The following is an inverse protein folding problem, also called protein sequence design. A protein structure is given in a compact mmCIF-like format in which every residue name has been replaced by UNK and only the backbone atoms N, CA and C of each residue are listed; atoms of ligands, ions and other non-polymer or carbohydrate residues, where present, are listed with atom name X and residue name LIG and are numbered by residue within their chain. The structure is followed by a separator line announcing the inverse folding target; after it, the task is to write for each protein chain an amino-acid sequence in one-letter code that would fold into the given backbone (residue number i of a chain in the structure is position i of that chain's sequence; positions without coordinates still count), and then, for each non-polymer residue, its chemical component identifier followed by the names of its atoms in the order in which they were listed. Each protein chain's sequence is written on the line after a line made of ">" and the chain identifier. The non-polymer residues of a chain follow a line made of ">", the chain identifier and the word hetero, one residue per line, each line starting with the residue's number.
data_IF_885034784758
#
_entry.id   IF_885034784758
#
_cell.length_a   1.000
_cell.length_b   1.000
_cell.length_c   1.000
_cell.angle_alpha   90.00
_cell.angle_beta   90.00
_cell.angle_gamma   90.00
#
_symmetry.space_group_name_H-M   'P 1'
#
loop_
_entity.id
_entity.type
_entity.pdbx_description
1 polymer ?
#
# COMPACT_ATOMS: atom_id res chain seq x y z
N UNK A 1 -5.91 -18.85 -51.10
CA UNK A 1 -4.72 -18.33 -51.30
C UNK A 1 -4.24 -18.59 -50.11
N UNK A 2 -3.20 -19.53 -50.66
CA UNK A 2 -1.98 -20.36 -49.69
C UNK A 2 -1.26 -19.94 -49.50
N UNK A 3 -0.48 -19.00 -48.30
CA UNK A 3 0.44 -18.33 -48.20
C UNK A 3 1.97 -19.01 -47.11
N UNK A 4 2.79 -19.48 -48.22
CA UNK A 4 3.39 -20.25 -47.90
C UNK A 4 4.99 -19.66 -47.06
N UNK A 5 5.52 -19.90 -45.74
CA UNK A 5 6.50 -19.68 -44.70
C UNK A 5 7.74 -20.69 -45.52
N UNK A 6 8.75 -19.52 -45.93
CA UNK A 6 10.15 -20.32 -46.24
C UNK A 6 10.64 -20.39 -44.86
N UNK A 7 11.46 -21.97 -44.64
CA UNK A 7 12.15 -22.71 -43.52
C UNK A 7 13.65 -22.21 -43.37
N UNK A 8 13.48 -21.74 -42.40
CA UNK A 8 15.26 -20.88 -42.38
C UNK A 8 16.00 -22.53 -41.75
N UNK A 9 17.10 -22.64 -42.06
CA UNK A 9 17.65 -23.73 -41.43
C UNK A 9 19.19 -22.80 -40.74
N UNK A 10 18.91 -23.41 -39.40
CA UNK A 10 20.19 -22.52 -38.47
C UNK A 10 21.13 -23.54 -37.96
N UNK A 11 22.35 -23.86 -38.42
CA UNK A 11 23.22 -25.02 -38.03
C UNK A 11 23.49 -24.61 -36.85
N UNK A 12 23.46 -25.39 -35.62
CA UNK A 12 23.68 -25.23 -34.05
C UNK A 12 25.23 -25.08 -34.01
N UNK A 13 25.68 -24.62 -33.17
CA UNK A 13 27.04 -24.73 -32.58
C UNK A 13 26.87 -24.79 -31.44
N UNK A 14 26.92 -26.00 -30.74
CA UNK A 14 26.99 -26.20 -29.04
C UNK A 14 28.28 -25.19 -28.65
N UNK A 15 27.78 -24.07 -27.55
CA UNK A 15 29.02 -23.74 -27.13
C UNK A 15 28.68 -24.40 -25.18
N UNK A 16 29.71 -24.96 -24.96
CA UNK A 16 29.94 -25.06 -23.36
C UNK A 16 30.12 -24.21 -23.27
N UNK A 17 29.22 -23.89 -21.66
CA UNK A 17 29.38 -23.15 -20.50
C UNK A 17 29.50 -23.31 -19.80
N UNK A 18 31.00 -23.32 -19.03
CA UNK A 18 31.52 -23.87 -17.84
C UNK A 18 30.95 -22.43 -16.24
N UNK A 19 29.98 -23.15 -15.96
CA UNK A 19 29.30 -22.78 -14.61
C UNK A 19 30.66 -22.51 -13.39
N UNK A 20 30.58 -21.01 -13.44
CA UNK A 20 31.36 -20.81 -12.46
C UNK A 20 30.50 -20.75 -11.00
N UNK A 21 30.42 -21.27 -9.74
CA UNK A 21 29.70 -21.14 -8.99
C UNK A 21 30.54 -19.77 -7.93
N UNK A 22 30.12 -18.68 -8.20
CA UNK A 22 30.34 -17.17 -7.31
C UNK A 22 29.70 -17.17 -6.14
N UNK A 23 30.09 -18.16 -4.96
CA UNK A 23 29.21 -17.53 -3.87
C UNK A 23 28.84 -16.02 -3.60
N UNK A 24 27.15 -15.99 -4.02
CA UNK A 24 26.43 -14.66 -3.29
C UNK A 24 26.95 -14.52 -1.58
N UNK A 25 28.21 -13.33 -1.87
CA UNK A 25 28.60 -12.56 -0.22
C UNK A 25 27.09 -11.67 -0.22
N UNK A 26 26.52 -11.55 0.43
CA UNK A 26 25.29 -10.94 1.46
C UNK A 26 25.62 -9.00 1.06
N UNK A 27 24.92 -8.66 0.04
CA UNK A 27 24.82 -7.66 0.10
C UNK A 27 24.82 -6.55 1.68
N UNK A 28 25.40 -5.15 1.53
CA UNK A 28 25.15 -4.76 2.78
C UNK A 28 23.72 -4.30 3.36
N UNK A 29 22.90 -4.56 4.22
CA UNK A 29 21.77 -4.00 4.60
C UNK A 29 22.20 -2.38 4.84
N UNK A 30 21.41 -1.42 4.40
CA UNK A 30 21.64 0.01 4.23
C UNK A 30 21.31 0.02 5.76
N UNK A 31 21.69 0.18 7.39
CA UNK A 31 21.58 0.39 8.11
C UNK A 31 21.65 2.19 7.72
N UNK A 32 20.70 3.00 7.24
CA UNK A 32 20.47 4.04 7.83
C UNK A 32 20.61 4.62 9.62
N UNK A 33 21.59 5.10 9.89
CA UNK A 33 21.51 5.19 11.32
C UNK A 33 21.08 6.83 11.34
N UNK A 34 19.87 6.72 12.08
CA UNK A 34 18.92 7.93 12.09
C UNK A 34 19.73 8.47 13.30
N UNK A 35 19.86 9.81 13.80
CA UNK A 35 20.39 10.80 14.40
C UNK A 35 19.43 11.03 16.03
N UNK A 36 19.70 10.68 17.15
CA UNK A 36 19.51 10.31 18.31
C UNK A 36 18.79 11.89 18.57
N UNK A 37 17.41 12.65 18.08
CA UNK A 37 16.91 13.68 18.07
C UNK A 37 16.05 14.36 17.55
N UNK A 38 15.87 13.44 16.33
CA UNK A 38 14.28 14.17 15.39
C UNK A 38 13.20 13.35 15.83
N UNK A 39 12.62 14.15 16.56
CA UNK A 39 11.30 13.59 16.64
C UNK A 39 10.58 13.99 15.17
N UNK A 40 10.47 12.62 14.71
CA UNK A 40 10.00 12.65 12.92
C UNK A 40 8.54 13.04 13.32
N UNK A 41 7.84 13.79 12.39
CA UNK A 41 6.32 13.76 12.34
C UNK A 41 5.62 13.27 11.55
N UNK A 42 4.67 12.17 11.90
CA UNK A 42 3.63 11.05 11.28
C UNK A 42 3.65 11.90 9.89
N UNK A 43 3.83 11.46 9.09
CA UNK A 43 3.51 11.97 7.10
C UNK A 43 2.20 11.36 7.01
N UNK A 44 2.10 9.97 7.21
CA UNK A 44 0.56 9.06 6.82
C UNK A 44 -0.45 8.81 8.08
N UNK A 45 -1.42 8.95 8.12
CA UNK A 45 -2.22 9.09 9.11
C UNK A 45 -3.22 7.74 8.63
N UNK A 46 -3.45 7.08 9.66
CA UNK A 46 -3.81 5.57 9.82
C UNK A 46 -5.21 5.77 10.28
N UNK A 47 -6.36 5.64 10.16
CA UNK A 47 -7.44 5.76 10.84
C UNK A 47 -8.51 4.43 10.51
N UNK A 48 -9.36 4.46 11.80
CA UNK A 48 -10.17 3.46 11.65
C UNK A 48 -11.64 3.21 12.40
N UNK A 49 -12.69 2.62 11.76
CA UNK A 49 -13.99 3.15 12.17
C UNK A 49 -14.07 2.53 13.79
N UNK A 50 -13.11 1.49 13.97
CA UNK A 50 -13.65 0.54 15.56
C UNK A 50 -12.08 0.06 16.01
N UNK A 51 -12.19 -0.31 16.62
CA UNK A 51 -11.02 -1.08 17.36
C UNK A 51 -11.05 -2.37 16.30
N UNK A 52 -11.77 -3.12 16.13
CA UNK A 52 -11.67 -4.27 15.47
C UNK A 52 -11.25 -4.00 14.21
N UNK A 53 -11.47 -3.32 13.35
CA UNK A 53 -11.10 -2.83 12.04
C UNK A 53 -9.59 -3.08 12.43
N UNK A 54 -8.57 -3.30 13.02
CA UNK A 54 -7.37 -2.67 13.73
C UNK A 54 -6.52 -4.03 12.87
N UNK A 55 -6.88 -5.32 13.33
CA UNK A 55 -6.48 -6.78 12.47
C UNK A 55 -6.38 -6.55 11.40
N UNK A 56 -7.40 -5.86 10.56
CA UNK A 56 -7.05 -5.47 9.28
C UNK A 56 -5.94 -4.12 8.92
N UNK A 57 -6.17 -3.46 9.40
CA UNK A 57 -5.60 -2.12 9.12
C UNK A 57 -3.76 -2.34 9.72
N UNK A 58 -3.70 -2.84 10.27
CA UNK A 58 -2.51 -3.25 11.10
C UNK A 58 -1.57 -3.66 10.11
N UNK A 59 -1.71 -3.96 9.19
CA UNK A 59 -1.37 -4.59 7.44
C UNK A 59 -0.91 -3.48 6.69
N UNK A 60 -1.15 -2.13 6.73
CA UNK A 60 -0.61 -1.10 6.24
C UNK A 60 0.56 -0.83 6.76
N UNK A 61 0.30 -0.49 8.64
CA UNK A 61 1.24 -0.12 9.55
C UNK A 61 2.36 -1.06 9.14
N UNK A 62 2.52 -2.06 9.03
CA UNK A 62 3.42 -3.27 8.95
C UNK A 62 4.56 -3.13 7.72
N UNK A 63 3.32 -2.42 6.59
CA UNK A 63 4.13 -2.00 5.35
C UNK A 63 4.97 -0.83 5.95
N UNK A 64 4.42 0.46 5.97
CA UNK A 64 4.99 1.87 6.89
C UNK A 64 6.35 1.34 7.48
N UNK A 65 6.31 0.58 8.29
CA UNK A 65 7.08 0.23 9.55
C UNK A 65 8.38 -0.35 8.57
N UNK A 66 8.33 -1.32 7.96
CA UNK A 66 9.48 -1.67 7.01
C UNK A 66 10.06 -0.64 6.01
N UNK A 67 9.25 -0.02 5.26
CA UNK A 67 9.92 1.70 4.98
C UNK A 67 10.39 2.08 5.39
N UNK A 68 10.65 1.92 6.99
CA UNK A 68 10.51 3.29 7.53
C UNK A 68 10.20 4.27 8.00
N UNK A 69 8.48 4.36 7.47
CA UNK A 69 8.02 5.84 7.53
C UNK A 69 7.23 6.08 8.47
N UNK A 70 7.25 7.50 8.72
CA UNK A 70 6.92 7.61 10.53
C UNK A 70 5.45 7.51 10.09
N UNK A 71 4.14 6.88 10.76
CA UNK A 71 2.42 7.29 10.73
C UNK A 71 2.13 7.35 12.10
N UNK A 72 0.94 7.67 12.60
CA UNK A 72 0.18 8.04 13.04
C UNK A 72 -1.16 6.98 12.92
N UNK A 73 -1.56 6.48 14.19
CA UNK A 73 -3.25 5.53 14.31
C UNK A 73 -3.98 6.03 15.52
N UNK A 74 -4.99 6.20 14.77
CA UNK A 74 -6.55 6.20 15.77
C UNK A 74 -7.90 5.65 15.19
N UNK A 75 -8.73 5.53 16.42
CA UNK A 75 -9.93 5.24 16.11
C UNK A 75 -10.96 6.07 16.15
N UNK A 76 -11.53 6.38 14.71
CA UNK A 76 -12.35 7.89 14.45
C UNK A 76 -13.46 6.97 13.76
N UNK A 77 -14.61 7.30 14.59
CA UNK A 77 -15.67 6.70 14.12
C UNK A 77 -16.75 7.84 13.56
N UNK A 78 -17.02 7.66 11.98
CA UNK A 78 -17.75 8.49 11.09
C UNK A 78 -19.16 8.36 11.66
N UNK A 79 -19.89 7.16 12.63
CA UNK A 79 -21.35 7.14 12.86
C UNK A 79 -20.82 7.59 14.41
N UNK A 80 -20.38 7.38 15.55
CA UNK A 80 -20.28 7.45 16.83
C UNK A 80 -19.56 8.71 17.37
N UNK A 81 -18.57 9.24 16.28
CA UNK A 81 -17.82 10.12 16.77
C UNK A 81 -17.45 11.69 15.76
N UNK A 82 -18.55 12.09 15.35
CA UNK A 82 -18.65 12.42 13.26
C UNK A 82 -17.79 13.81 14.24
N UNK A 83 -18.40 14.69 15.48
CA UNK A 83 -17.48 15.82 15.15
C UNK A 83 -16.08 15.88 15.57
N UNK A 84 -15.37 14.94 15.88
CA UNK A 84 -13.78 14.32 16.00
C UNK A 84 -13.42 14.08 14.71
N UNK A 85 -14.23 13.54 13.95
CA UNK A 85 -13.95 12.91 12.68
C UNK A 85 -13.74 14.41 11.74
N UNK A 86 -14.46 14.86 11.99
CA UNK A 86 -14.73 16.60 10.79
C UNK A 86 -13.21 16.87 11.69
N UNK A 87 -13.10 17.37 12.68
CA UNK A 87 -12.01 17.84 13.18
C UNK A 87 -10.62 17.26 12.95
N UNK A 88 -11.14 15.99 13.07
CA UNK A 88 -9.56 15.05 12.69
C UNK A 88 -9.05 15.32 10.92
N UNK A 89 -9.84 15.51 10.24
CA UNK A 89 -9.41 15.69 8.68
C UNK A 89 -9.55 16.97 8.77
N UNK A 90 -10.43 17.72 8.96
CA UNK A 90 -9.36 19.14 8.81
C UNK A 90 -8.03 19.96 9.40
N UNK A 91 -7.94 19.34 10.42
CA UNK A 91 -6.41 19.71 10.90
C UNK A 91 -5.38 18.86 10.49
N UNK A 92 -5.59 17.92 9.58
CA UNK A 92 -4.84 16.73 9.24
C UNK A 92 -3.26 17.09 8.82
N UNK A 93 -3.98 18.34 7.35
CA UNK A 93 -2.99 18.76 6.61
C UNK A 93 -2.14 19.67 7.27
N UNK A 94 -2.53 20.89 8.67
CA UNK A 94 -2.15 21.59 9.85
C UNK A 94 -1.33 20.76 10.51
N UNK A 95 -1.34 19.11 10.76
CA UNK A 95 -0.23 18.94 11.23
C UNK A 95 0.79 17.77 10.73
N UNK A 96 0.82 18.29 9.58
CA UNK A 96 1.72 17.73 8.48
C UNK A 96 1.38 16.21 7.77
N UNK A 97 0.27 15.95 8.32
CA UNK A 97 0.28 14.56 7.42
C UNK A 97 -0.25 15.03 6.07
N UNK A 98 0.66 14.11 4.94
CA UNK A 98 0.74 13.74 3.44
C UNK A 98 -0.89 13.04 3.13
N UNK A 99 -0.83 11.76 3.39
CA UNK A 99 -1.62 10.81 3.13
C UNK A 99 -3.08 10.23 4.20
N UNK A 100 -3.62 10.55 4.13
CA UNK A 100 -4.71 9.23 5.09
C UNK A 100 -5.12 7.98 4.92
N UNK A 101 -5.24 7.12 5.30
CA UNK A 101 -5.45 5.68 4.79
C UNK A 101 -6.38 5.00 6.09
N UNK A 102 -7.88 5.07 5.41
CA UNK A 102 -9.02 5.15 6.14
C UNK A 102 -9.59 3.38 6.00
N UNK A 103 -9.69 3.02 7.32
CA UNK A 103 -10.09 1.42 7.11
C UNK A 103 -12.36 1.48 7.67
N UNK A 104 -12.56 0.72 7.28
CA UNK A 104 -14.02 0.63 7.33
C UNK A 104 -14.77 -0.60 6.93
N UNK A 105 -16.04 -0.67 7.62
CA UNK A 105 -16.40 -2.34 7.18
C UNK A 105 -18.02 -1.84 7.77
N UNK A 106 -19.30 -2.52 6.88
CA UNK A 106 -20.13 -2.35 6.80
C UNK A 106 -21.03 -1.00 5.85
N UNK A 107 -22.12 -0.02 6.51
CA UNK A 107 -22.30 1.17 5.71
C UNK A 107 -20.68 2.02 6.19
N UNK A 108 -19.53 1.69 5.65
CA UNK A 108 -18.27 2.33 5.36
C UNK A 108 -18.02 3.64 5.29
N UNK A 109 -18.80 4.70 6.07
CA UNK A 109 -18.42 6.67 5.37
C UNK A 109 -17.48 7.13 6.15
N UNK A 110 -16.45 6.37 6.92
CA UNK A 110 -15.38 6.92 6.99
C UNK A 110 -14.40 7.82 6.13
N UNK A 111 -13.83 6.69 5.11
CA UNK A 111 -13.16 7.14 4.28
C UNK A 111 -13.72 8.86 3.33
N UNK A 112 -14.98 8.25 2.51
CA UNK A 112 -15.93 9.40 1.72
C UNK A 112 -15.87 10.78 2.65
N UNK A 113 -16.77 10.16 4.24
CA UNK A 113 -16.33 11.72 4.96
C UNK A 113 -15.12 12.32 5.60
N UNK A 114 -14.36 11.39 5.48
CA UNK A 114 -13.16 12.38 5.61
C UNK A 114 -12.25 13.03 4.56
N UNK A 115 -13.06 12.35 3.27
CA UNK A 115 -12.39 13.10 2.14
C UNK A 115 -13.42 14.62 1.62
N UNK A 116 -14.28 14.35 2.11
CA UNK A 116 -15.48 15.80 2.23
C UNK A 116 -14.62 16.71 2.89
N UNK A 117 -13.79 16.22 4.14
CA UNK A 117 -13.39 17.29 4.75
C UNK A 117 -12.13 17.92 4.85
N UNK A 118 -11.29 17.42 3.93
CA UNK A 118 -9.50 18.04 3.41
C UNK A 118 -9.25 17.26 2.06
N UNK A 119 -8.24 18.21 2.12
CA UNK A 119 -7.72 18.13 0.64
C UNK A 119 -6.32 17.70 0.31
N UNK A 120 -6.06 16.56 1.57
CA UNK A 120 -5.26 15.09 1.23
C UNK A 120 -5.59 14.18 0.56
N UNK A 121 -4.75 13.43 -0.01
CA UNK A 121 -5.66 12.28 -0.50
C UNK A 121 -6.04 11.27 0.48
N UNK A 122 -7.35 10.75 0.55
CA UNK A 122 -7.37 9.66 1.29
C UNK A 122 -7.68 8.37 0.38
N UNK A 123 -7.27 7.44 0.85
CA UNK A 123 -7.30 5.53 0.46
C UNK A 123 -8.02 4.71 1.45
N UNK A 124 -8.74 4.52 0.75
CA UNK A 124 -10.29 3.58 1.57
C UNK A 124 -9.75 2.02 1.77
N UNK A 125 -9.94 1.77 2.40
CA UNK A 125 -9.45 0.24 2.64
C UNK A 125 -11.36 -0.79 3.35
N UNK A 126 -11.81 -1.41 2.32
CA UNK A 126 -12.85 -1.72 2.63
C UNK A 126 -12.77 -3.02 3.86
N UNK A 127 -13.02 -2.43 4.81
CA UNK A 127 -12.75 -3.87 5.84
C UNK A 127 -14.18 -5.04 5.61
N UNK A 128 -13.45 -6.22 5.85
CA UNK A 128 -14.32 -7.09 5.49
C UNK A 128 -15.76 -7.41 6.50
N UNK A 129 -17.02 -7.44 6.35
CA UNK A 129 -18.04 -7.31 6.72
C UNK A 129 -18.18 -8.94 7.10
N UNK A 130 -19.16 -9.40 8.23
CA UNK A 130 -20.09 -10.85 8.45
C UNK A 130 -20.51 -11.09 7.85
N UNK A 131 -21.53 -10.43 6.85
CA UNK A 131 -22.91 -11.02 6.09
C UNK A 131 -22.48 -11.16 4.85
N UNK A 132 -21.96 -9.78 4.16
CA UNK A 132 -21.57 -9.62 2.82
C UNK A 132 -20.38 -9.68 2.41
N UNK A 133 -19.19 -10.45 3.27
CA UNK A 133 -17.82 -10.32 3.07
C UNK A 133 -17.03 -9.04 2.33
N UNK A 134 -17.98 -7.65 2.93
CA UNK A 134 -16.86 -6.71 2.95
C UNK A 134 -17.56 -6.03 1.28
N UNK A 135 -18.77 -6.72 0.59
CA UNK A 135 -19.48 -6.03 -0.41
C UNK A 135 -20.16 -4.88 -0.22
N UNK A 136 -20.72 -4.92 0.31
CA UNK A 136 -21.62 -3.50 1.14
C UNK A 136 -19.80 -2.52 1.51
N UNK A 137 -18.73 -2.52 2.36
CA UNK A 137 -17.85 -1.83 2.63
C UNK A 137 -17.28 -1.60 1.28
N UNK A 138 -17.08 -2.35 0.53
CA UNK A 138 -16.34 -1.92 -0.80
C UNK A 138 -17.55 -0.96 -1.21
N UNK A 139 -18.68 -0.87 -1.88
CA UNK A 139 -19.79 -0.36 -2.63
C UNK A 139 -19.91 0.82 -1.45
N UNK A 140 -19.82 1.29 0.03
CA UNK A 140 -19.92 2.30 0.57
C UNK A 140 -18.80 3.01 0.02
N UNK A 141 -17.37 2.61 -0.13
CA UNK A 141 -16.23 3.34 -0.15
C UNK A 141 -15.99 3.89 -1.76
N UNK A 142 -16.59 3.32 -2.18
CA UNK A 142 -15.91 3.16 -3.80
C UNK A 142 -16.36 4.07 -4.78
N UNK A 143 -17.84 3.95 -4.64
CA UNK A 143 -18.71 4.89 -5.19
C UNK A 143 -19.38 6.12 -4.95
N UNK A 144 -18.03 6.99 -4.48
CA UNK A 144 -18.50 8.63 -3.80
C UNK A 144 -18.58 8.98 -5.59
N UNK A 145 -20.05 10.15 -5.46
CA UNK A 145 -19.70 10.62 -6.39
C UNK A 145 -18.89 12.03 -6.88
N UNK A 146 -19.02 12.05 -8.04
CA UNK A 146 -18.12 13.39 -9.09
C UNK A 146 -17.71 14.32 -7.97
N UNK A 147 -16.62 14.84 -7.62
CA UNK A 147 -16.13 15.80 -6.82
C UNK A 147 -15.51 15.77 -5.69
N UNK A 148 -15.84 14.23 -5.34
CA UNK A 148 -15.35 13.66 -3.65
C UNK A 148 -14.37 12.38 -3.88
N UNK A 149 -13.11 12.14 -3.97
CA UNK A 149 -13.16 11.12 -4.91
C UNK A 149 -12.19 10.86 -3.55
N UNK A 150 -12.46 9.57 -3.44
CA UNK A 150 -11.51 7.79 -2.66
C UNK A 150 -10.70 7.42 -3.27
N UNK A 151 -9.33 6.65 -3.46
CA UNK A 151 -8.40 5.64 -3.43
C UNK A 151 -9.00 4.49 -2.62
N UNK A 152 -9.91 3.76 -3.71
CA UNK A 152 -9.98 2.59 -3.15
C UNK A 152 -9.22 1.66 -3.61
N UNK A 153 -8.81 0.54 -2.37
CA UNK A 153 -8.02 -0.68 -2.16
C UNK A 153 -8.89 -1.90 -2.65
N UNK A 154 -8.32 -3.10 -2.48
CA UNK A 154 -9.29 -4.66 -2.40
C UNK A 154 -10.09 -4.22 -1.03
N UNK A 155 -10.80 -5.66 -0.80
CA UNK A 155 -11.73 -5.90 0.42
C UNK A 155 -9.95 -6.08 1.47
N UNK A 156 -10.46 -6.49 2.74
CA UNK A 156 -9.31 -7.12 3.89
C UNK A 156 -8.24 -6.40 3.81
N UNK A 157 -6.94 -7.74 4.16
CA UNK A 157 -5.90 -7.61 4.80
C UNK A 157 -5.05 -6.90 3.20
N UNK A 158 -5.36 -7.40 2.05
CA UNK A 158 -4.51 -7.40 0.83
C UNK A 158 -4.90 -5.55 0.32
N UNK A 159 -6.11 -4.97 0.84
CA UNK A 159 -6.42 -4.14 0.86
C UNK A 159 -5.47 -2.43 1.48
N UNK A 160 -5.37 -3.37 3.25
CA UNK A 160 -4.71 -2.40 3.75
C UNK A 160 -3.15 -2.21 3.54
N UNK A 161 -3.03 -3.48 3.23
CA UNK A 161 -1.20 -3.84 2.83
C UNK A 161 -1.04 -2.56 1.29
N UNK A 162 -1.94 -2.67 -0.01
CA UNK A 162 -1.93 -1.83 -0.58
C UNK A 162 -1.90 -0.71 -0.24
N UNK A 163 -2.98 -0.06 0.69
CA UNK A 163 -3.01 1.08 0.78
C UNK A 163 -1.90 1.94 1.27
N UNK A 164 -1.14 0.87 2.32
CA UNK A 164 0.32 1.92 2.66
C UNK A 164 1.07 1.61 1.69
N UNK A 165 1.49 1.08 0.51
CA UNK A 165 2.09 0.59 -0.99
C UNK A 165 1.71 1.91 -1.79
N UNK A 166 0.46 1.95 -2.35
CA UNK A 166 0.05 3.46 -2.67
C UNK A 166 0.28 4.40 -2.34
N UNK A 167 -0.29 4.77 -0.62
CA UNK A 167 0.82 5.94 -0.29
C UNK A 167 1.96 6.35 -0.32
N UNK A 168 2.92 5.30 -0.14
CA UNK A 168 3.96 5.42 -0.53
C UNK A 168 4.42 5.77 -2.31
N UNK A 169 3.54 5.11 -2.63
CA UNK A 169 4.14 5.68 -4.54
C UNK A 169 3.12 6.98 -4.63
N UNK A 170 2.50 7.91 -4.10
CA UNK A 170 2.11 9.06 -4.01
C UNK A 170 3.25 10.05 -3.16
N UNK A 171 3.84 9.47 -2.45
CA UNK A 171 4.69 10.46 -1.71
C UNK A 171 6.19 10.31 -2.45
N UNK A 172 6.38 8.86 -3.67
CA UNK A 172 7.31 8.69 -4.35
C UNK A 172 7.88 9.64 -5.44
N UNK A 173 6.31 10.26 -5.70
CA UNK A 173 6.74 11.45 -6.90
C UNK A 173 7.05 12.71 -6.46
N UNK A 174 8.11 13.09 -5.30
CA UNK A 174 8.73 13.91 -4.57
C UNK A 174 9.94 13.76 -3.55
N UNK A 175 9.63 12.22 -3.28
CA UNK A 175 10.86 11.59 -2.19
C UNK A 175 11.36 10.70 -3.61
N UNK A 176 12.88 11.06 -3.29
CA UNK A 176 13.62 10.38 -4.47
C UNK A 176 13.98 9.04 -3.47
N UNK A 177 13.69 9.00 -2.24
CA UNK A 177 14.23 7.80 -1.14
C UNK A 177 12.95 6.96 -0.62
N UNK A 178 12.23 7.61 -1.15
CA UNK A 178 10.43 6.42 -0.81
C UNK A 178 10.64 5.78 -2.43
N UNK A 179 10.72 6.76 -3.23
CA UNK A 179 11.24 6.09 -4.73
C UNK A 179 12.27 4.95 -5.03
N UNK A 180 13.50 4.98 -4.70
CA UNK A 180 14.66 3.72 -4.24
C UNK A 180 13.68 2.59 -3.56
N UNK A 181 13.17 2.98 -2.20
CA UNK A 181 12.98 2.34 -1.31
C UNK A 181 11.57 1.08 -2.26
N UNK A 182 11.02 1.50 -3.23
CA UNK A 182 9.66 0.83 -3.32
C UNK A 182 10.01 0.35 -4.56
N UNK A 183 11.29 0.73 -5.58
CA UNK A 183 12.21 0.03 -6.42
C UNK A 183 13.04 -1.29 -6.31
N UNK A 184 13.50 -1.34 -4.89
CA UNK A 184 14.11 -2.49 -4.42
C UNK A 184 12.79 -3.44 -3.51
N UNK A 185 11.93 -2.91 -3.28
CA UNK A 185 10.68 -4.03 -3.11
C UNK A 185 10.65 -4.30 -4.21
N UNK A 186 10.16 -3.87 -5.12
CA UNK A 186 9.49 -4.54 -6.39
C UNK A 186 10.65 -5.61 -6.93
N UNK A 187 11.44 -5.01 -6.89
CA UNK A 187 12.89 -6.33 -7.39
C UNK A 187 12.50 -7.81 -6.52
N UNK A 188 12.54 -7.75 -5.07
CA UNK A 188 12.17 -8.36 -3.94
C UNK A 188 11.43 -9.22 -4.26
N UNK A 189 9.70 -8.83 -4.51
CA UNK A 189 8.31 -9.30 -4.49
C UNK A 189 9.02 -10.05 -6.21
N UNK A 190 9.67 -9.59 -6.95
CA UNK A 190 10.06 -10.46 -8.15
C UNK A 190 10.69 -11.57 -8.12
N UNK A 191 11.69 -11.66 -7.13
CA UNK A 191 12.50 -12.63 -6.52
C UNK A 191 11.86 -13.59 -6.19
N UNK A 192 10.96 -13.35 -4.85
CA UNK A 192 9.84 -14.00 -4.25
C UNK A 192 9.09 -15.08 -5.27
N UNK A 193 8.60 -14.44 -6.48
CA UNK A 193 7.99 -15.03 -7.12
C UNK A 193 8.55 -15.87 -7.90
N UNK A 194 9.94 -15.56 -8.61
CA UNK A 194 10.81 -16.42 -8.84
C UNK A 194 11.14 -18.08 -8.72
N UNK A 195 11.41 -17.66 -6.85
CA UNK A 195 11.61 -18.52 -6.05
C UNK A 195 10.40 -19.75 -5.60
N UNK A 196 9.68 -18.97 -5.65
CA UNK A 196 7.95 -19.75 -5.31
C UNK A 196 7.88 -20.75 -6.32
N UNK A 197 8.26 -20.67 -7.57
CA UNK A 197 8.16 -21.69 -8.87
C UNK A 197 9.23 -22.80 -8.61
N UNK A 198 10.27 -22.46 -7.99
CA UNK A 198 10.75 -23.81 -7.46
C UNK A 198 10.76 -24.96 -6.29
N UNK A 199 9.19 -24.21 -5.51
CA UNK A 199 8.94 -24.65 -5.07
C UNK A 199 7.61 -25.54 -5.08
N UNK A 200 7.21 -25.59 -6.70
CA UNK A 200 6.01 -26.67 -7.07
C UNK A 200 6.76 -28.24 -7.79
N UNK A 201 8.45 -28.24 -7.58
CA UNK A 201 8.56 -29.52 -7.80
C UNK A 201 9.14 -30.22 -6.55
#
# INVERSE_FOLDING_TARGET
>A
MILAFPRFLRKGKKRSVTLHTRKLTTAPQPKAGLKKGEIMQPIISIIMGSKSDWETMKKAAQVLEDFGVVYEKKVVSAHRTPDLMFRYAEEARGRGIKVIIAGAGGAAHLPGMVAAKTTLPVIGVPVKSRALSGVDSLYSIVQMPGGVPVATMAIGEAGATNAALFALRLLSVEDAKIAQALADFVEKQGKIAEESSNELN
#
